data_IF_466908050932
#
_entry.id   IF_466908050932
#
_cell.length_a   1.000
_cell.length_b   1.000
_cell.length_c   1.000
_cell.angle_alpha   90.00
_cell.angle_beta   90.00
_cell.angle_gamma   90.00
#
_symmetry.space_group_name_H-M   'P 1'
#
loop_
_entity.id
_entity.type
_entity.pdbx_description
1 polymer ?
#
# COMPACT_ATOMS: atom_id res chain seq x y z
N UNK A 1 34.90 33.88 37.85
CA UNK A 1 36.02 35.42 36.69
C UNK A 1 34.91 34.78 35.33
N UNK A 2 33.74 36.26 35.06
CA UNK A 2 34.00 36.68 34.18
C UNK A 2 33.97 37.05 32.99
N UNK A 3 32.55 37.43 32.38
CA UNK A 3 32.77 37.84 31.29
C UNK A 3 32.04 38.08 29.39
N UNK A 4 31.67 38.26 28.81
CA UNK A 4 31.36 39.46 28.54
C UNK A 4 29.97 38.85 27.22
N UNK A 5 28.95 40.09 27.44
CA UNK A 5 28.18 40.49 26.07
C UNK A 5 27.72 39.96 25.09
N UNK A 6 26.31 39.94 25.14
CA UNK A 6 25.56 41.11 24.72
C UNK A 6 25.10 41.86 23.48
N UNK A 7 23.93 42.20 23.00
CA UNK A 7 23.09 42.95 22.50
C UNK A 7 23.09 42.81 20.97
N UNK A 8 22.00 43.01 20.22
CA UNK A 8 21.52 43.55 18.92
C UNK A 8 20.41 42.93 18.65
N UNK A 9 19.01 43.15 19.19
CA UNK A 9 17.99 43.99 18.65
C UNK A 9 18.12 44.72 17.22
N UNK A 10 16.84 43.98 16.87
CA UNK A 10 15.77 44.55 15.21
C UNK A 10 14.52 44.55 15.59
N UNK A 11 13.68 45.50 15.96
CA UNK A 11 12.27 45.59 16.14
C UNK A 11 11.86 46.33 14.84
N UNK A 12 10.81 45.83 14.44
CA UNK A 12 10.34 45.76 13.14
C UNK A 12 8.74 46.18 13.92
N UNK A 13 8.44 46.67 14.03
CA UNK A 13 7.02 47.03 13.88
C UNK A 13 6.56 47.83 12.49
N UNK A 14 5.54 46.59 12.18
CA UNK A 14 4.83 46.56 10.44
C UNK A 14 3.20 46.92 11.45
N UNK A 15 2.99 48.49 11.33
CA UNK A 15 2.15 49.24 10.67
C UNK A 15 0.99 48.94 10.00
N UNK A 16 0.07 48.09 9.79
CA UNK A 16 -0.99 48.20 8.52
C UNK A 16 -2.31 49.07 8.96
N UNK A 17 -2.52 49.41 7.42
CA UNK A 17 -3.48 50.66 7.47
C UNK A 17 -4.60 50.15 7.49
N UNK A 18 -6.12 50.35 8.52
CA UNK A 18 -6.95 50.18 8.68
C UNK A 18 -7.77 51.08 7.01
N UNK A 19 -8.05 49.62 6.06
CA UNK A 19 -8.85 50.21 5.21
C UNK A 19 -10.82 50.04 5.14
N UNK A 20 -10.92 51.30 4.57
CA UNK A 20 -11.90 51.67 5.33
C UNK A 20 -13.13 50.69 5.21
N UNK A 21 -13.81 49.66 5.62
CA UNK A 21 -15.64 49.28 5.06
C UNK A 21 -16.72 50.43 4.76
N UNK A 22 -16.38 50.33 3.39
CA UNK A 22 -17.93 51.15 2.89
C UNK A 22 -19.01 50.09 3.07
N UNK A 23 -20.50 51.04 2.83
CA UNK A 23 -21.30 50.12 3.02
C UNK A 23 -21.75 49.01 1.91
N UNK A 24 -21.69 48.18 2.10
CA UNK A 24 -21.81 47.15 1.67
C UNK A 24 -23.59 47.15 0.27
N UNK A 25 -23.74 47.43 -0.91
CA UNK A 25 -25.04 47.57 -1.35
C UNK A 25 -26.08 46.39 -1.26
N UNK A 26 -27.54 46.56 -0.64
CA UNK A 26 -28.13 45.68 -0.08
C UNK A 26 -28.25 45.00 -1.41
N UNK A 27 -28.74 43.50 -1.99
CA UNK A 27 -29.54 42.98 -2.74
C UNK A 27 -29.82 42.01 -2.67
N UNK A 28 -31.32 42.40 -2.85
CA UNK A 28 -32.03 41.76 -2.57
C UNK A 28 -32.73 40.55 -4.01
N UNK A 29 -31.61 40.18 -4.53
CA UNK A 29 -31.63 39.31 -5.16
C UNK A 29 -31.64 38.21 -5.08
N UNK A 30 -32.76 37.70 -4.65
CA UNK A 30 -32.95 35.98 -4.10
C UNK A 30 -32.80 35.14 -5.42
N UNK A 31 -31.54 35.08 -5.65
CA UNK A 31 -31.04 33.66 -6.62
C UNK A 31 -30.99 32.76 -6.11
N UNK A 32 -32.45 31.69 -5.88
CA UNK A 32 -32.36 30.65 -6.08
C UNK A 32 -31.26 30.06 -6.54
N UNK A 33 -29.83 29.57 -5.93
CA UNK A 33 -29.18 28.71 -5.92
C UNK A 33 -29.95 27.29 -5.63
N UNK A 34 -30.41 26.80 -7.42
CA UNK A 34 -30.60 25.67 -7.70
C UNK A 34 -29.41 25.01 -7.25
N UNK A 35 -29.29 24.08 -6.02
CA UNK A 35 -28.15 23.06 -5.93
C UNK A 35 -27.63 22.20 -6.78
N UNK A 36 -27.17 22.81 -7.78
CA UNK A 36 -26.86 21.43 -8.74
C UNK A 36 -26.71 20.05 -7.82
N UNK A 37 -27.34 18.82 -8.32
CA UNK A 37 -27.13 17.71 -7.87
C UNK A 37 -26.03 17.21 -7.52
N UNK A 38 -25.36 17.38 -6.21
CA UNK A 38 -23.94 16.53 -5.91
C UNK A 38 -23.75 15.47 -6.71
N UNK A 39 -22.64 15.46 -7.48
CA UNK A 39 -22.45 14.50 -8.64
C UNK A 39 -22.64 13.26 -7.89
N UNK A 40 -23.12 11.92 -8.57
CA UNK A 40 -23.17 10.85 -8.07
C UNK A 40 -21.78 10.06 -7.87
N UNK A 41 -21.30 9.76 -6.57
CA UNK A 41 -19.99 9.37 -6.61
C UNK A 41 -19.62 8.39 -7.72
N UNK A 42 -18.70 8.11 -8.34
CA UNK A 42 -18.59 7.52 -9.93
C UNK A 42 -18.03 6.40 -9.16
N UNK A 43 -18.71 5.66 -9.41
CA UNK A 43 -17.93 4.15 -9.09
C UNK A 43 -16.37 3.67 -9.60
N UNK A 44 -15.40 3.57 -8.32
CA UNK A 44 -14.05 3.03 -9.29
C UNK A 44 -14.35 2.13 -10.55
N UNK A 45 -13.62 2.50 -11.95
CA UNK A 45 -14.08 0.90 -12.79
C UNK A 45 -13.10 -0.20 -12.27
N UNK A 46 -14.26 -1.08 -12.17
CA UNK A 46 -13.91 -2.59 -12.16
C UNK A 46 -13.03 -2.98 -13.12
N UNK A 47 -11.78 -3.46 -13.12
CA UNK A 47 -10.56 -3.33 -13.52
C UNK A 47 -9.22 -2.68 -13.64
N UNK A 48 -9.15 -1.92 -12.72
CA UNK A 48 -7.86 -1.17 -12.37
C UNK A 48 -7.08 -2.28 -11.65
N UNK A 49 -5.72 -1.48 -12.10
CA UNK A 49 -4.69 -2.33 -11.31
C UNK A 49 -4.52 -2.15 -9.55
N UNK A 50 -3.95 -3.17 -9.11
CA UNK A 50 -3.48 -2.75 -7.60
C UNK A 50 -1.98 -3.36 -7.51
N UNK A 51 -1.82 -2.30 -6.82
CA UNK A 51 -0.08 -2.19 -6.33
C UNK A 51 0.08 -2.74 -5.09
N UNK A 52 0.79 -3.63 -4.43
CA UNK A 52 1.53 -4.47 -3.51
C UNK A 52 2.81 -3.64 -3.00
N UNK A 53 3.24 -3.18 -2.18
CA UNK A 53 4.63 -3.21 -1.74
C UNK A 53 5.20 -3.71 -0.32
N UNK A 54 6.07 -4.80 -0.47
CA UNK A 54 6.89 -5.49 0.54
C UNK A 54 8.46 -4.04 0.39
N UNK A 55 8.59 -4.13 1.57
CA UNK A 55 10.02 -3.69 2.03
C UNK A 55 11.12 -3.99 2.77
N UNK A 56 10.57 -5.33 3.03
CA UNK A 56 11.34 -6.28 3.77
C UNK A 56 11.39 -7.72 3.55
N UNK A 57 11.22 -7.83 1.78
CA UNK A 57 11.44 -9.24 1.17
C UNK A 57 12.81 -9.82 1.59
N UNK A 58 12.86 -10.87 2.13
CA UNK A 58 14.09 -11.75 2.26
C UNK A 58 14.35 -13.29 1.85
N UNK A 59 15.34 -13.29 1.05
CA UNK A 59 15.77 -15.49 0.44
C UNK A 59 17.04 -15.55 0.96
N UNK A 60 17.17 -16.82 1.66
CA UNK A 60 18.26 -17.24 1.22
C UNK A 60 18.33 -18.16 0.56
N UNK A 61 19.43 -18.59 -0.29
CA UNK A 61 19.50 -19.00 -1.73
C UNK A 61 20.60 -20.62 -1.51
N UNK A 62 20.70 -21.42 -1.35
CA UNK A 62 21.52 -22.60 -1.59
C UNK A 62 21.90 -22.61 -3.02
N UNK A 63 23.15 -22.74 -3.47
CA UNK A 63 23.80 -23.39 -4.53
C UNK A 63 22.57 -24.18 -5.92
N UNK A 64 22.01 -23.41 -6.92
CA UNK A 64 20.89 -24.31 -7.69
C UNK A 64 19.82 -23.68 -7.40
N UNK A 65 19.41 -22.62 -6.34
CA UNK A 65 18.44 -22.04 -6.12
C UNK A 65 18.09 -20.81 -6.68
N UNK A 66 16.76 -20.45 -6.74
CA UNK A 66 16.50 -19.59 -7.82
C UNK A 66 15.16 -18.58 -6.99
N UNK A 67 15.52 -17.59 -6.83
CA UNK A 67 14.67 -16.40 -5.86
C UNK A 67 12.78 -16.56 -6.44
N UNK A 68 12.45 -17.00 -5.08
CA UNK A 68 10.89 -17.45 -5.46
C UNK A 68 9.89 -16.50 -6.48
N UNK A 69 9.65 -16.29 -7.47
CA UNK A 69 8.70 -15.66 -8.25
C UNK A 69 9.49 -14.92 -9.42
N UNK A 70 11.14 -15.17 -9.61
CA UNK A 70 12.23 -14.91 -10.86
C UNK A 70 12.93 -15.84 -11.81
N UNK A 71 13.69 -15.21 -12.40
CA UNK A 71 14.07 -16.05 -12.93
C UNK A 71 15.59 -16.13 -12.90
N UNK A 72 16.17 -15.17 -11.81
CA UNK A 72 17.11 -15.12 -11.09
C UNK A 72 17.53 -16.72 -10.07
N UNK A 73 18.65 -17.30 -10.58
CA UNK A 73 19.71 -18.35 -9.79
C UNK A 73 20.73 -18.11 -9.49
N UNK A 74 20.96 -18.54 -8.31
CA UNK A 74 22.42 -19.05 -7.52
C UNK A 74 23.36 -19.63 -8.09
N UNK A 75 24.41 -19.77 -8.97
CA UNK A 75 25.18 -20.84 -9.20
C UNK A 75 26.21 -20.76 -8.66
N UNK A 76 26.38 -20.29 -7.83
CA UNK A 76 27.72 -20.44 -6.71
C UNK A 76 28.63 -19.51 -6.62
N UNK A 77 29.46 -19.39 -5.70
CA UNK A 77 30.68 -18.94 -5.23
C UNK A 77 32.23 -18.71 -5.69
N UNK A 78 32.94 -17.61 -6.05
CA UNK A 78 34.09 -17.96 -6.60
C UNK A 78 35.06 -16.53 -6.12
N UNK A 79 35.47 -17.43 -5.17
CA UNK A 79 36.03 -16.48 -4.33
C UNK A 79 35.58 -15.32 -3.50
N UNK A 80 35.20 -14.05 -3.81
CA UNK A 80 34.28 -12.80 -3.47
C UNK A 80 33.08 -12.45 -4.28
N UNK A 81 33.11 -13.51 -5.33
CA UNK A 81 32.17 -12.93 -5.90
C UNK A 81 31.02 -13.97 -6.01
N UNK A 82 29.39 -13.85 -5.89
CA UNK A 82 28.53 -14.83 -5.96
C UNK A 82 28.32 -14.55 -7.51
N UNK A 83 27.98 -16.17 -8.37
CA UNK A 83 28.00 -16.27 -9.70
C UNK A 83 26.06 -16.33 -9.84
N UNK A 84 25.75 -15.34 -10.53
CA UNK A 84 24.24 -15.56 -10.23
C UNK A 84 23.97 -16.05 -11.87
N UNK A 85 22.61 -16.33 -12.39
CA UNK A 85 22.37 -15.70 -13.57
C UNK A 85 20.71 -15.52 -13.81
N UNK A 86 20.81 -13.95 -14.70
CA UNK A 86 19.39 -13.53 -14.70
C UNK A 86 19.15 -13.15 -15.81
N UNK A 87 18.01 -13.92 -15.79
CA UNK A 87 17.36 -13.52 -17.52
C UNK A 87 18.29 -14.98 -18.12
N UNK A 88 18.99 -16.11 -17.96
CA UNK A 88 19.78 -16.70 -18.55
C UNK A 88 21.25 -16.61 -18.64
N UNK A 89 21.59 -14.91 -18.42
CA UNK A 89 22.87 -14.36 -18.56
C UNK A 89 23.62 -14.97 -17.02
N UNK A 90 24.51 -15.31 -17.40
CA UNK A 90 25.81 -15.31 -16.15
C UNK A 90 26.23 -13.48 -15.55
N UNK A 91 26.18 -13.82 -14.13
CA UNK A 91 26.67 -12.01 -13.66
C UNK A 91 27.51 -12.42 -12.85
N UNK A 92 28.25 -11.93 -12.26
CA UNK A 92 29.19 -12.19 -10.93
C UNK A 92 28.67 -10.72 -10.39
N UNK A 93 28.54 -11.25 -9.33
CA UNK A 93 28.23 -9.94 -8.03
C UNK A 93 28.56 -10.08 -6.93
N UNK A 94 28.87 -8.92 -6.01
CA UNK A 94 29.67 -8.91 -5.09
C UNK A 94 28.89 -8.32 -3.90
N UNK A 95 29.20 -9.19 -2.16
CA UNK A 95 28.42 -8.21 -1.28
C UNK A 95 27.81 -6.94 -1.45
N UNK A 96 26.65 -6.58 -0.90
CA UNK A 96 26.54 -5.12 -1.26
C UNK A 96 25.77 -4.75 -2.46
N UNK A 97 26.09 -5.49 -3.54
CA UNK A 97 25.74 -5.59 -4.82
C UNK A 97 23.79 -5.35 -5.08
N UNK A 98 23.75 -4.77 -6.01
CA UNK A 98 22.20 -5.05 -6.44
C UNK A 98 21.93 -6.37 -7.37
N UNK A 99 20.63 -6.72 -7.09
CA UNK A 99 20.00 -7.94 -7.62
C UNK A 99 18.58 -7.36 -7.96
N UNK A 100 18.18 -6.76 -9.22
CA UNK A 100 17.11 -6.08 -9.90
C UNK A 100 16.42 -7.26 -10.87
N UNK A 101 15.60 -7.54 -11.26
CA UNK A 101 14.47 -8.05 -11.74
C UNK A 101 13.07 -6.98 -11.55
N UNK A 102 12.48 -7.27 -13.45
CA UNK A 102 11.35 -7.30 -13.21
C UNK A 102 10.20 -8.39 -14.02
N UNK A 103 9.29 -9.03 -13.76
CA UNK A 103 8.48 -9.66 -15.09
C UNK A 103 7.43 -10.10 -14.58
N UNK A 104 6.66 -11.13 -15.65
CA UNK A 104 5.98 -11.82 -14.73
C UNK A 104 5.95 -12.75 -14.10
N UNK A 105 5.42 -12.96 -12.49
CA UNK A 105 5.43 -13.70 -11.55
C UNK A 105 4.00 -15.02 -11.87
N UNK A 106 3.00 -14.37 -12.15
CA UNK A 106 2.36 -16.06 -12.49
C UNK A 106 1.44 -14.75 -13.69
N UNK A 107 -0.15 -15.30 -14.36
CA UNK A 107 -0.79 -15.18 -15.30
C UNK A 107 -1.47 -13.81 -14.32
N UNK A 108 -1.54 -12.45 -15.00
CA UNK A 108 -2.22 -11.14 -13.91
C UNK A 108 -1.28 -10.44 -13.28
N UNK A 109 -0.40 -10.94 -13.24
CA UNK A 109 0.90 -10.54 -11.73
C UNK A 109 2.46 -9.97 -12.49
N UNK A 110 2.50 -9.01 -11.93
CA UNK A 110 3.44 -8.58 -12.30
C UNK A 110 4.74 -8.15 -11.04
N UNK A 111 5.58 -8.95 -11.21
CA UNK A 111 6.53 -8.51 -9.74
C UNK A 111 7.85 -7.44 -10.43
N UNK A 112 8.54 -6.74 -9.88
CA UNK A 112 9.55 -5.81 -9.79
C UNK A 112 10.45 -6.24 -8.38
N UNK A 113 11.53 -6.80 -8.62
CA UNK A 113 12.40 -7.11 -7.45
C UNK A 113 13.56 -6.05 -7.17
N UNK A 114 13.73 -5.28 -6.54
CA UNK A 114 15.09 -4.30 -6.22
C UNK A 114 15.96 -5.19 -4.85
N UNK A 115 16.92 -6.02 -4.93
CA UNK A 115 17.45 -6.66 -3.75
C UNK A 115 18.34 -6.13 -3.85
N UNK A 116 19.10 -6.18 -2.86
CA UNK A 116 20.62 -5.93 -2.22
C UNK A 116 21.22 -7.23 -1.92
N UNK A 117 22.17 -8.02 -2.32
CA UNK A 117 23.02 -9.12 -1.53
C UNK A 117 23.57 -8.62 -0.37
N UNK A 118 23.57 -9.62 0.72
CA UNK A 118 24.06 -9.70 2.04
C UNK A 118 25.60 -10.23 2.35
N UNK A 119 25.95 -9.58 3.16
CA UNK A 119 27.63 -10.90 3.19
C UNK A 119 27.04 -11.87 4.22
N UNK A 120 27.28 -12.78 4.19
CA UNK A 120 27.30 -14.06 4.86
C UNK A 120 28.61 -14.54 5.05
N UNK A 121 28.46 -15.72 5.82
CA UNK A 121 29.77 -16.27 6.59
C UNK A 121 29.55 -17.96 6.11
N UNK A 122 28.55 -18.63 5.77
CA UNK A 122 28.27 -19.45 5.42
C UNK A 122 27.88 -20.22 4.19
N UNK A 123 28.22 -19.24 3.25
CA UNK A 123 28.45 -19.90 1.96
C UNK A 123 27.07 -20.18 0.97
N UNK A 124 25.72 -19.61 1.31
CA UNK A 124 24.42 -18.97 0.68
C UNK A 124 24.69 -17.72 0.64
N UNK A 125 23.73 -17.30 -0.57
CA UNK A 125 23.19 -16.34 -1.00
C UNK A 125 22.29 -15.80 -0.24
N UNK A 126 22.63 -14.72 0.06
CA UNK A 126 21.51 -13.72 1.09
C UNK A 126 21.29 -12.54 0.07
N UNK A 127 19.72 -12.26 0.28
CA UNK A 127 19.19 -11.59 -0.43
C UNK A 127 18.05 -10.41 0.01
N UNK A 128 18.54 -9.62 0.37
CA UNK A 128 17.07 -8.63 0.73
C UNK A 128 16.43 -7.20 0.27
N UNK A 129 15.29 -6.76 0.55
CA UNK A 129 15.21 -5.66 -0.39
C UNK A 129 13.47 -5.29 -0.64
N UNK A 130 13.25 -4.39 -0.95
CA UNK A 130 11.71 -4.03 -1.53
C UNK A 130 11.24 -4.47 -2.91
N UNK A 131 10.47 -5.77 -2.69
CA UNK A 131 8.76 -6.23 -4.08
C UNK A 131 8.19 -5.16 -3.96
N UNK A 132 7.88 -5.06 -5.02
CA UNK A 132 6.64 -4.29 -5.32
C UNK A 132 5.89 -5.03 -6.76
N UNK A 133 4.51 -5.31 -5.58
CA UNK A 133 3.65 -6.56 -6.88
C UNK A 133 2.22 -5.73 -7.36
N UNK A 134 1.77 -6.34 -8.70
CA UNK A 134 0.99 -5.59 -9.27
C UNK A 134 0.08 -6.54 -9.87
N UNK A 135 -0.80 -6.66 -9.41
CA UNK A 135 -2.36 -7.30 -9.67
C UNK A 135 -3.17 -6.34 -10.95
N UNK A 136 -3.08 -7.39 -12.09
CA UNK A 136 -3.47 -6.89 -13.15
C UNK A 136 -5.57 -6.84 -13.26
N UNK A 137 -6.22 -6.03 -13.79
CA UNK A 137 -7.45 -6.62 -13.63
C UNK A 137 -8.30 -7.61 -12.36
N UNK A 138 -7.87 -7.21 -11.48
CA UNK A 138 -8.48 -8.09 -10.21
C UNK A 138 -9.99 -8.05 -9.83
N UNK A 139 -10.30 -8.90 -9.80
CA UNK A 139 -12.13 -9.20 -9.42
C UNK A 139 -12.28 -9.90 -8.37
N UNK A 140 -12.11 -9.26 -7.09
CA UNK A 140 -12.14 -9.40 -5.29
C UNK A 140 -13.79 -9.83 -5.52
N UNK A 141 -13.26 -11.47 -4.88
CA UNK A 141 -14.66 -12.33 -4.49
C UNK A 141 -14.00 -12.23 -2.95
N UNK A 142 -14.91 -11.93 -1.96
CA UNK A 142 -14.70 -12.83 -0.31
C UNK A 142 -14.70 -14.01 -0.58
N UNK A 143 -14.15 -14.98 0.02
CA UNK A 143 -13.70 -15.79 0.96
C UNK A 143 -14.32 -16.20 2.32
N UNK A 144 -14.81 -17.73 2.48
CA UNK A 144 -14.65 -17.81 4.21
C UNK A 144 -14.71 -17.12 5.10
N UNK A 145 -14.79 -16.85 6.41
CA UNK A 145 -13.84 -16.57 7.29
C UNK A 145 -12.70 -17.44 7.87
N UNK A 146 -12.75 -18.86 7.72
CA UNK A 146 -11.90 -20.14 7.94
C UNK A 146 -11.11 -20.32 6.78
N UNK A 147 -10.95 -20.11 5.37
CA UNK A 147 -10.68 -20.41 4.59
C UNK A 147 -8.73 -19.61 4.81
N UNK A 148 -7.86 -21.01 4.87
CA UNK A 148 -6.59 -21.07 5.00
C UNK A 148 -6.15 -20.64 3.57
N UNK A 149 -5.28 -19.52 3.31
CA UNK A 149 -4.59 -19.45 1.61
C UNK A 149 -3.19 -20.34 1.50
N UNK A 150 -3.47 -20.81 0.50
CA UNK A 150 -2.28 -21.77 -0.08
C UNK A 150 -1.74 -21.07 -1.02
N UNK A 151 -0.40 -21.23 -1.15
CA UNK A 151 0.57 -20.86 -2.38
C UNK A 151 1.90 -20.97 -2.74
N UNK A 152 2.78 -21.15 -3.70
CA UNK A 152 3.96 -21.46 -3.99
C UNK A 152 5.07 -20.02 -3.63
N UNK A 153 3.95 -19.03 -3.63
CA UNK A 153 4.76 -17.17 -3.19
C UNK A 153 3.80 -16.79 -2.10
N UNK A 154 4.71 -16.34 -1.45
CA UNK A 154 3.90 -15.69 -0.73
C UNK A 154 4.61 -14.34 0.01
N UNK A 155 3.63 -13.11 -0.11
CA UNK A 155 4.25 -11.81 0.38
C UNK A 155 3.45 -11.38 1.77
N UNK A 156 4.38 -11.35 2.93
CA UNK A 156 3.91 -10.77 3.79
C UNK A 156 4.47 -9.62 4.46
N UNK A 157 3.75 -8.92 5.50
CA UNK A 157 4.00 -7.36 6.23
C UNK A 157 4.36 -6.45 5.02
N UNK A 158 2.66 -6.64 3.95
CA UNK A 158 2.63 -5.25 3.04
C UNK A 158 1.93 -4.31 3.72
N UNK A 159 2.45 -3.41 4.08
CA UNK A 159 1.92 -2.51 4.78
C UNK A 159 0.81 -1.81 3.83
N UNK A 160 -0.44 -1.84 4.53
CA UNK A 160 -1.47 -1.27 3.96
C UNK A 160 -2.18 0.38 4.52
N UNK A 161 -2.81 0.74 3.79
CA UNK A 161 -2.86 2.34 4.63
C UNK A 161 -4.03 3.00 3.41
N UNK A 162 -5.42 3.24 3.92
CA UNK A 162 -6.23 3.41 2.61
C UNK A 162 -7.18 4.36 2.73
N UNK A 163 -7.24 5.87 2.52
CA UNK A 163 -8.73 6.34 2.47
C UNK A 163 -9.62 6.10 1.49
N UNK A 164 -10.71 5.70 1.97
CA UNK A 164 -11.97 5.21 1.23
C UNK A 164 -13.01 6.23 1.50
N UNK A 165 -13.65 6.83 0.31
CA UNK A 165 -14.54 7.64 0.50
C UNK A 165 -16.06 6.70 0.63
N UNK A 166 -16.95 7.74 0.89
CA UNK A 166 -18.45 7.03 0.79
C UNK A 166 -18.59 6.27 -0.23
N UNK A 167 -19.37 5.16 -0.22
CA UNK A 167 -19.73 4.23 -1.71
C UNK A 167 -18.77 4.09 -2.46
N UNK A 168 -17.62 3.77 -1.80
CA UNK A 168 -16.00 3.13 -2.51
C UNK A 168 -15.62 2.07 -1.92
N UNK A 169 -15.08 1.06 -2.47
CA UNK A 169 -14.54 -0.07 -2.19
C UNK A 169 -12.84 0.75 -1.51
N UNK A 170 -13.12 -0.58 -0.29
CA UNK A 170 -11.47 -0.41 0.33
C UNK A 170 -10.69 -1.19 -1.13
N UNK A 171 -9.25 -0.95 -1.48
CA UNK A 171 -9.19 -1.68 -2.33
C UNK A 171 -8.57 -3.20 -2.34
N UNK A 172 -8.82 -3.94 -3.05
CA UNK A 172 -8.95 -5.43 -3.62
C UNK A 172 -9.79 -6.07 -2.49
N UNK A 173 -10.78 -5.51 -2.22
CA UNK A 173 -11.97 -6.46 -1.34
C UNK A 173 -13.23 -6.32 -2.20
N UNK A 174 -14.39 -6.63 -1.70
CA UNK A 174 -15.41 -6.61 -1.59
C UNK A 174 -16.55 -5.79 -0.68
N UNK A 175 -15.42 -4.78 0.24
CA UNK A 175 -15.59 -4.08 1.11
C UNK A 175 -16.51 -2.73 0.49
N UNK A 176 -17.36 -1.99 0.59
CA UNK A 176 -17.69 -1.03 0.47
C UNK A 176 -18.13 -0.12 1.13
N UNK A 177 -17.15 1.31 1.54
CA UNK A 177 -18.04 1.65 2.97
C UNK A 177 -19.01 2.74 2.50
N UNK A 178 -20.14 2.33 2.83
CA UNK A 178 -21.54 3.00 2.98
C UNK A 178 -22.04 4.01 3.74
N UNK A 179 -21.01 4.47 4.99
CA UNK A 179 -20.95 5.56 5.46
C UNK A 179 -21.21 6.22 7.11
N UNK A 180 -21.07 6.74 7.76
CA UNK A 180 -21.12 6.76 9.01
C UNK A 180 -22.69 6.53 9.66
N UNK A 181 -22.98 6.04 10.83
CA UNK A 181 -24.21 5.41 11.33
C UNK A 181 -24.24 5.62 12.70
N UNK A 182 -24.90 5.70 13.82
CA UNK A 182 -25.19 6.05 15.27
C UNK A 182 -23.64 4.80 15.68
N UNK A 183 -24.14 3.52 15.45
CA UNK A 183 -23.17 2.65 15.90
C UNK A 183 -22.10 2.48 15.35
N UNK A 184 -21.26 3.31 14.07
CA UNK A 184 -20.04 3.61 13.80
C UNK A 184 -20.09 3.82 12.12
N UNK A 185 -18.87 3.46 11.74
CA UNK A 185 -18.71 3.12 10.01
C UNK A 185 -19.59 1.91 9.84
N UNK A 186 -20.30 2.08 8.82
CA UNK A 186 -20.79 0.61 7.97
C UNK A 186 -20.28 0.83 6.24
N UNK A 187 -20.17 -1.09 6.90
CA UNK A 187 -19.37 -1.66 5.59
C UNK A 187 -20.48 -2.31 4.70
N UNK A 188 -20.41 -2.56 3.65
CA UNK A 188 -21.75 -3.44 2.72
C UNK A 188 -20.24 -4.11 1.74
N UNK A 189 -21.08 -4.82 0.99
CA UNK A 189 -20.38 -6.08 0.40
C UNK A 189 -19.18 -7.02 1.30
N UNK A 190 -20.27 -6.68 2.56
CA UNK A 190 -19.65 -8.51 3.38
C UNK A 190 -20.77 -9.71 3.37
N UNK A 191 -20.73 -10.35 4.16
CA UNK A 191 -21.12 -11.46 4.32
C UNK A 191 -21.31 -11.43 5.96
N UNK A 192 -20.66 -10.61 6.48
CA UNK A 192 -20.66 -10.86 8.06
C UNK A 192 -21.33 -9.31 8.89
N UNK A 193 -21.21 -9.25 10.02
CA UNK A 193 -21.57 -8.52 10.66
C UNK A 193 -20.85 -6.98 10.00
N UNK A 194 -22.02 -5.63 9.53
CA UNK A 194 -21.25 -4.83 8.68
C UNK A 194 -20.97 -3.43 9.32
N UNK A 195 -20.90 -3.40 11.01
CA UNK A 195 -21.13 -1.99 11.43
C UNK A 195 -19.40 -2.27 12.17
N UNK A 196 -18.76 -1.14 12.44
CA UNK A 196 -17.46 -1.19 12.86
C UNK A 196 -17.32 0.51 13.45
N UNK A 197 -16.67 0.37 14.70
CA UNK A 197 -16.65 1.60 15.61
C UNK A 197 -14.94 1.93 15.34
N UNK A 198 -14.81 3.17 15.97
CA UNK A 198 -13.09 3.68 15.55
C UNK A 198 -11.86 2.37 16.08
N UNK A 199 -11.35 2.15 16.09
CA UNK A 199 -10.28 1.14 16.37
C UNK A 199 -10.71 -0.10 16.55
N UNK A 200 -12.10 -0.68 16.16
CA UNK A 200 -12.09 -2.33 15.89
C UNK A 200 -11.03 -2.71 14.55
N UNK A 201 -11.07 -3.81 14.26
CA UNK A 201 -10.09 -4.39 14.03
C UNK A 201 -10.99 -4.95 12.61
N UNK A 202 -10.41 -5.11 11.25
CA UNK A 202 -11.97 -5.18 9.93
C UNK A 202 -10.52 -6.41 8.97
N UNK A 203 -11.34 -7.69 9.24
CA UNK A 203 -9.75 -8.85 8.63
C UNK A 203 -11.25 -8.93 7.36
N UNK A 204 -10.17 -9.50 6.57
CA UNK A 204 -10.57 -10.18 5.03
C UNK A 204 -9.48 -11.05 4.86
N UNK A 205 -10.57 -11.72 3.90
CA UNK A 205 -10.04 -12.75 3.19
C UNK A 205 -10.85 -12.72 1.79
N UNK A 206 -9.89 -13.21 0.93
CA UNK A 206 -10.59 -13.36 -0.85
C UNK A 206 -9.34 -13.40 -1.38
N UNK A 207 -10.30 -13.57 -2.66
CA UNK A 207 -9.69 -13.71 -4.13
C UNK A 207 -9.19 -12.89 -5.24
N UNK A 208 -8.23 -12.03 -5.42
CA UNK A 208 -7.88 -11.46 -6.33
C UNK A 208 -8.37 -11.65 -7.84
N UNK A 209 -7.53 -13.00 -7.92
CA UNK A 209 -7.67 -13.48 -9.24
C UNK A 209 -7.59 -15.24 -9.04
N UNK A 210 -7.92 -15.85 -10.55
CA UNK A 210 -7.65 -16.87 -9.79
C UNK A 210 -6.75 -17.75 -9.03
N UNK A 211 -5.51 -17.12 -9.57
CA UNK A 211 -4.17 -17.41 -8.94
C UNK A 211 -3.90 -16.67 -7.57
N UNK A 212 -4.34 -15.37 -7.15
CA UNK A 212 -4.09 -14.46 -6.37
C UNK A 212 -5.15 -14.84 -4.84
N UNK A 213 -4.55 -14.78 -3.62
CA UNK A 213 -5.45 -14.70 -2.29
C UNK A 213 -4.73 -13.26 -1.74
N UNK A 214 -5.33 -12.66 -1.09
CA UNK A 214 -5.28 -11.37 -0.32
C UNK A 214 -5.96 -11.78 0.78
N UNK A 215 -5.43 -11.31 2.11
CA UNK A 215 -5.88 -11.55 3.68
C UNK A 215 -5.03 -9.94 3.76
N UNK A 216 -6.33 -9.45 4.44
CA UNK A 216 -6.57 -7.98 5.07
C UNK A 216 -6.12 -8.24 6.71
N UNK A 217 -5.59 -7.43 7.32
CA UNK A 217 -5.88 -7.25 9.05
C UNK A 217 -5.51 -5.68 9.19
N UNK A 218 -6.65 -4.98 8.96
CA UNK A 218 -6.72 -3.57 9.08
C UNK A 218 -7.54 -3.37 10.15
N UNK A 219 -6.90 -2.16 10.59
CA UNK A 219 -8.15 -1.12 11.62
C UNK A 219 -8.53 -0.02 11.44
N UNK A 220 -9.69 0.31 11.67
CA UNK A 220 -10.66 1.57 11.69
C UNK A 220 -9.76 2.18 12.06
N UNK A 221 -8.89 3.69 11.73
CA UNK A 221 -8.70 4.58 12.25
C UNK A 221 -9.15 5.80 12.66
N UNK A 222 -10.00 6.07 11.58
CA UNK A 222 -10.96 7.33 11.93
C UNK A 222 -12.39 7.18 10.86
N UNK A 223 -13.09 7.73 11.30
CA UNK A 223 -14.35 7.43 10.62
C UNK A 223 -14.95 9.22 10.39
N UNK A 224 -15.71 9.59 8.80
CA UNK A 224 -16.18 10.56 8.96
C UNK A 224 -17.64 10.30 7.73
N UNK A 225 -17.76 11.65 7.78
CA UNK A 225 -19.20 11.50 6.30
C UNK A 225 -18.65 11.61 5.24
N UNK A 226 -17.44 12.00 5.23
CA UNK A 226 -16.80 11.67 3.38
C UNK A 226 -15.96 10.09 3.34
N UNK A 227 -15.16 9.80 4.35
CA UNK A 227 -14.75 8.18 4.25
C UNK A 227 -14.32 8.17 5.24
N UNK A 228 -13.57 7.06 5.30
CA UNK A 228 -12.98 6.12 6.20
C UNK A 228 -11.52 6.03 6.40
N UNK A 229 -10.79 6.34 7.46
CA UNK A 229 -9.31 5.96 6.98
C UNK A 229 -9.00 4.35 8.17
N UNK A 230 -8.35 3.56 6.94
CA UNK A 230 -8.27 2.02 7.29
C UNK A 230 -6.54 1.71 6.89
N UNK A 231 -5.88 1.03 8.33
CA UNK A 231 -4.74 0.85 7.99
C UNK A 231 -4.51 -0.23 8.57
N UNK A 232 -3.15 -1.47 8.21
CA UNK A 232 -2.72 -2.38 8.72
C UNK A 232 -1.52 -3.19 7.94
N UNK A 233 -2.04 -4.18 8.31
CA UNK A 233 -1.23 -5.11 6.89
C UNK A 233 -1.60 -5.70 6.58
N UNK A 234 -1.41 -6.70 5.19
CA UNK A 234 -1.74 -7.51 3.78
C UNK A 234 -0.45 -8.38 3.77
N UNK A 235 -1.16 -9.38 3.49
CA UNK A 235 -0.42 -10.71 2.81
C UNK A 235 -1.06 -11.18 1.28
N UNK A 236 -0.66 -11.54 0.93
CA UNK A 236 -0.45 -12.03 -0.60
C UNK A 236 0.16 -13.18 -0.95
N UNK A 237 -0.92 -14.14 -1.88
CA UNK A 237 -0.15 -15.51 -1.79
C UNK A 237 -0.49 -15.72 -3.71
N UNK A 238 0.56 -16.19 -4.73
CA UNK A 238 0.11 -16.52 -5.84
C UNK A 238 0.71 -18.05 -5.81
N UNK A 239 -0.09 -18.28 -7.00
CA UNK A 239 -0.13 -19.77 -7.29
C UNK A 239 0.57 -20.27 -8.39
#
# INVERSE_FOLDING_TARGET
MSHFRSLFFFCAVLLLPLLACGPIPEWDGAISLGGEPTPEPTSTPQGDTIHFQTLTYRVSLLEGETIPGTTMTYIGRSNDAYEVRIDGLAAFKQAADSLAWKGAIAPGVIGRYNLRLTTTILGELFAAGPVEITVLNPFPIQLPSNYEPSGTLVFNEIVAQYYVPVGHAIPGTTLIYAGQQEQGAELSGTADYPYYSQGDSLRWTGQLLENVVLRYNLRILTISEEGIRVAGTAELWVR
#
